data_IF_154230995530
#
_entry.id   IF_154230995530
#
_cell.length_a   1.000
_cell.length_b   1.000
_cell.length_c   1.000
_cell.angle_alpha   90.00
_cell.angle_beta   90.00
_cell.angle_gamma   90.00
#
_symmetry.space_group_name_H-M   'P 1'
#
loop_
_entity.id
_entity.type
_entity.pdbx_description
1 polymer ?
#
# COMPACT_ATOMS: atom_id res chain seq x y z
N UNK A 1 26.10 17.68 -18.49
CA UNK A 1 25.29 16.40 -18.14
C UNK A 1 25.39 15.24 -17.45
N UNK A 2 24.55 15.31 -16.70
CA UNK A 2 24.17 14.22 -15.44
C UNK A 2 22.65 14.09 -15.00
N UNK A 3 22.57 12.86 -16.44
CA UNK A 3 21.14 12.38 -16.05
C UNK A 3 21.59 10.79 -15.18
N UNK A 4 20.80 10.92 -14.21
CA UNK A 4 20.66 9.66 -13.58
C UNK A 4 19.47 8.29 -13.28
N UNK A 5 19.68 7.54 -14.40
CA UNK A 5 18.69 6.09 -14.42
C UNK A 5 18.88 5.11 -13.98
N UNK A 6 18.08 4.95 -13.05
CA UNK A 6 18.13 3.74 -12.55
C UNK A 6 17.69 2.85 -13.30
N UNK A 7 18.37 1.47 -13.11
CA UNK A 7 17.91 0.30 -13.95
C UNK A 7 17.27 -0.83 -12.98
N UNK A 8 15.47 0.37 -12.92
CA UNK A 8 14.56 -0.50 -11.78
C UNK A 8 13.00 -0.27 -12.61
N UNK A 9 12.74 -1.60 -12.74
CA UNK A 9 10.93 -1.79 -13.16
C UNK A 9 10.33 -1.90 -11.85
N UNK A 10 9.00 -1.02 -12.22
CA UNK A 10 7.86 -0.97 -11.72
C UNK A 10 7.47 -2.55 -11.68
N UNK A 11 6.99 -3.58 -10.59
CA UNK A 11 6.55 -4.68 -10.60
C UNK A 11 5.16 -4.64 -10.74
N UNK A 12 4.57 -5.46 -11.30
CA UNK A 12 2.94 -4.89 -11.43
C UNK A 12 1.95 -5.69 -10.18
N UNK A 13 1.24 -4.91 -9.30
CA UNK A 13 0.56 -5.08 -8.39
C UNK A 13 -0.44 -4.15 -7.84
N UNK A 14 -1.57 -4.56 -7.69
CA UNK A 14 -2.95 -3.71 -7.28
C UNK A 14 -2.70 -2.90 -6.12
N UNK A 15 -1.63 -3.14 -5.83
CA UNK A 15 -1.39 -1.99 -4.31
C UNK A 15 0.08 -1.64 -4.82
N UNK A 16 0.06 -0.58 -5.18
CA UNK A 16 1.35 0.37 -5.88
C UNK A 16 2.55 0.26 -5.07
N UNK A 17 2.21 0.20 -3.11
CA UNK A 17 2.96 0.42 -2.52
C UNK A 17 3.88 -0.83 -2.80
N UNK A 18 3.20 -2.22 -2.39
CA UNK A 18 3.87 -3.55 -2.41
C UNK A 18 4.50 -3.68 -3.89
N UNK A 19 4.07 -3.25 -4.75
CA UNK A 19 4.60 -3.37 -6.49
C UNK A 19 6.07 -2.37 -6.26
N UNK A 20 5.87 -1.23 -5.91
CA UNK A 20 7.34 -0.21 -5.47
C UNK A 20 8.35 -1.06 -4.65
N UNK A 21 7.73 -1.69 -3.56
CA UNK A 21 8.79 -2.26 -2.14
C UNK A 21 9.26 -3.67 -3.11
N UNK A 22 9.03 -4.01 -3.63
CA UNK A 22 9.20 -5.54 -4.49
C UNK A 22 10.14 -4.98 -5.41
N UNK A 23 10.31 -3.81 -6.65
CA UNK A 23 10.98 -3.50 -7.45
C UNK A 23 12.38 -2.66 -6.30
N UNK A 24 12.12 -1.85 -5.35
CA UNK A 24 13.21 -1.52 -4.15
C UNK A 24 14.28 -2.83 -3.77
N UNK A 25 13.25 -4.18 -3.61
CA UNK A 25 14.00 -5.14 -2.76
C UNK A 25 14.68 -5.84 -3.75
N UNK A 26 13.87 -5.89 -5.15
CA UNK A 26 14.76 -6.60 -5.87
C UNK A 26 15.93 -6.12 -6.90
N UNK A 27 15.99 -4.61 -6.39
CA UNK A 27 17.56 -3.84 -7.34
C UNK A 27 18.53 -4.13 -6.23
N UNK A 28 18.09 -4.46 -4.68
CA UNK A 28 18.93 -4.82 -4.29
C UNK A 28 19.88 -5.92 -3.77
N UNK A 29 18.91 -6.74 -4.78
CA UNK A 29 19.27 -8.12 -4.64
C UNK A 29 18.11 -9.27 -3.88
N UNK A 30 17.16 -8.88 -3.41
CA UNK A 30 16.84 -9.13 -2.42
C UNK A 30 15.49 -9.54 -2.69
N UNK A 31 14.71 -10.58 -3.74
CA UNK A 31 13.97 -10.84 -4.05
C UNK A 31 12.73 -11.43 -3.20
N UNK A 32 11.67 -10.77 -3.14
CA UNK A 32 10.95 -11.60 -2.40
C UNK A 32 9.44 -11.58 -2.59
N UNK A 33 8.55 -12.35 -2.60
CA UNK A 33 7.25 -12.83 -3.15
C UNK A 33 6.34 -11.45 -2.67
N UNK A 34 4.64 -10.47 -2.88
CA UNK A 34 4.29 -10.24 -2.97
C UNK A 34 3.85 -10.23 -1.34
N UNK A 35 3.62 -11.75 -0.98
CA UNK A 35 2.68 -11.93 0.18
C UNK A 35 3.14 -11.19 1.33
N UNK A 36 5.07 -11.42 1.68
CA UNK A 36 5.71 -11.65 2.18
C UNK A 36 5.69 -9.80 2.18
N UNK A 37 6.00 -9.10 1.23
CA UNK A 37 6.15 -7.69 1.31
C UNK A 37 5.35 -7.06 1.68
N UNK A 38 3.66 -7.70 1.65
CA UNK A 38 2.61 -7.10 2.12
C UNK A 38 2.03 -7.31 3.35
N UNK A 39 2.81 -8.49 4.17
CA UNK A 39 2.42 -9.03 5.12
C UNK A 39 3.61 -7.81 6.02
N UNK A 40 4.48 -7.69 5.75
CA UNK A 40 5.87 -6.27 6.30
C UNK A 40 5.71 -5.31 6.40
N UNK A 41 4.79 -4.82 4.81
CA UNK A 41 4.46 -3.55 5.13
C UNK A 41 3.02 -3.38 5.82
N UNK A 42 2.39 -4.42 6.67
CA UNK A 42 1.02 -4.03 7.01
C UNK A 42 0.02 -3.92 5.92
N UNK A 43 0.17 -3.62 4.53
CA UNK A 43 -1.10 -3.32 3.46
C UNK A 43 -1.92 -4.37 3.34
N UNK A 44 -1.07 -5.62 3.91
CA UNK A 44 -2.24 -6.80 3.31
C UNK A 44 -3.62 -6.58 4.58
N UNK A 45 -3.90 -6.10 5.24
CA UNK A 45 -4.45 -5.75 6.54
C UNK A 45 -5.44 -4.48 6.59
N UNK A 46 -4.97 -3.87 5.70
CA UNK A 46 -5.21 -2.23 5.59
C UNK A 46 -6.78 -2.40 5.07
N UNK A 47 -7.38 -1.63 5.74
CA UNK A 47 -8.81 -0.85 4.80
C UNK A 47 -9.13 0.30 5.75
N UNK A 48 -9.26 1.57 4.82
CA UNK A 48 -9.85 2.66 5.51
C UNK A 48 -10.70 2.78 3.98
N UNK A 49 -11.66 4.11 4.46
CA UNK A 49 -12.29 5.15 3.80
C UNK A 49 -11.91 6.34 3.77
N UNK A 50 -11.43 6.66 2.74
CA UNK A 50 -11.42 8.23 2.86
C UNK A 50 -12.39 8.96 3.25
N UNK A 51 -12.74 9.93 3.39
CA UNK A 51 -14.02 10.88 4.16
C UNK A 51 -14.15 11.52 2.51
N UNK A 52 -15.61 11.98 2.67
CA UNK A 52 -16.15 12.62 1.30
C UNK A 52 -15.40 13.92 0.71
N UNK A 53 -15.22 13.60 -0.43
CA UNK A 53 -14.91 14.90 -1.02
C UNK A 53 -15.38 16.23 -0.98
N UNK A 54 -14.62 17.45 -1.24
CA UNK A 54 -15.39 18.56 -1.27
C UNK A 54 -16.44 18.78 -2.31
N UNK A 55 -16.80 17.42 -3.48
CA UNK A 55 -18.04 17.72 -3.97
C UNK A 55 -18.70 16.77 -3.85
N UNK A 56 -19.02 15.79 -2.75
CA UNK A 56 -19.59 14.84 -2.50
C UNK A 56 -19.44 13.78 -3.22
N UNK A 57 -18.35 13.65 -4.21
CA UNK A 57 -18.18 12.45 -4.67
C UNK A 57 -16.87 11.73 -3.83
N UNK A 58 -16.77 9.58 -3.46
CA UNK A 58 -16.15 9.20 -2.53
C UNK A 58 -15.74 7.98 -3.35
N UNK A 59 -14.47 7.83 -2.89
CA UNK A 59 -13.12 7.28 -3.58
C UNK A 59 -13.47 5.85 -1.86
N UNK A 60 -13.63 5.19 -2.92
CA UNK A 60 -13.62 4.09 -1.87
C UNK A 60 -12.40 3.21 -1.34
N UNK A 61 -11.71 3.36 -0.72
CA UNK A 61 -10.64 1.93 -0.25
C UNK A 61 -9.24 2.61 0.11
N UNK A 62 -8.62 1.82 0.74
CA UNK A 62 -7.53 1.76 1.79
C UNK A 62 -6.14 2.80 1.37
N UNK A 63 -6.46 3.68 2.08
CA UNK A 63 -5.44 5.01 2.01
C UNK A 63 -3.94 4.54 3.66
N UNK A 64 -2.98 4.50 2.74
CA UNK A 64 -2.18 4.38 4.04
C UNK A 64 -1.74 5.57 5.04
N UNK A 65 -1.68 5.75 6.02
CA UNK A 65 -1.40 7.10 6.65
C UNK A 65 -0.18 7.48 6.95
N UNK A 66 -0.15 8.97 7.10
CA UNK A 66 1.54 8.87 7.60
C UNK A 66 1.86 8.29 8.51
N UNK A 67 1.56 8.14 9.61
CA UNK A 67 2.45 6.92 10.79
C UNK A 67 2.86 5.90 10.81
N UNK A 68 1.88 5.37 9.56
CA UNK A 68 2.37 4.09 9.41
C UNK A 68 3.29 3.77 8.20
N UNK A 69 4.31 4.50 7.30
CA UNK A 69 5.30 5.01 7.39
C UNK A 69 6.66 5.26 8.14
N UNK A 70 6.57 6.08 9.06
CA UNK A 70 6.83 5.63 10.16
C UNK A 70 7.97 4.18 10.77
N UNK A 71 7.12 3.53 10.60
CA UNK A 71 7.87 1.85 10.49
C UNK A 71 8.26 1.30 9.97
N UNK A 72 7.69 1.88 8.51
CA UNK A 72 8.06 1.05 7.27
C UNK A 72 9.16 0.59 7.16
N UNK A 73 10.20 1.63 7.60
CA UNK A 73 11.74 1.69 7.69
C UNK A 73 12.51 0.20 8.61
N UNK A 74 11.89 0.18 9.82
CA UNK A 74 11.78 -0.89 10.26
C UNK A 74 11.51 -1.83 10.06
N UNK A 75 10.44 -2.43 9.40
CA UNK A 75 9.87 -3.14 9.09
C UNK A 75 10.61 -4.10 7.79
N UNK A 76 10.89 -3.59 6.85
CA UNK A 76 11.46 -3.80 5.70
C UNK A 76 13.40 -3.71 6.12
N UNK A 77 13.74 -3.77 7.13
CA UNK A 77 14.58 -4.31 7.56
C UNK A 77 14.26 -6.05 7.97
N UNK A 78 13.39 -6.30 8.03
CA UNK A 78 13.01 -7.69 7.93
C UNK A 78 13.40 -8.38 7.08
N UNK A 79 13.10 -8.25 6.15
CA UNK A 79 13.10 -8.41 4.16
C UNK A 79 14.61 -8.22 4.12
N UNK A 80 15.71 -7.79 5.27
CA UNK A 80 17.13 -7.59 4.79
C UNK A 80 17.30 -5.95 4.09
N UNK A 81 16.35 -5.47 3.52
CA UNK A 81 16.49 -4.05 3.12
C UNK A 81 16.91 -2.97 4.22
N UNK A 82 17.55 -2.37 4.13
CA UNK A 82 17.93 -0.50 4.98
C UNK A 82 17.17 0.25 3.95
N UNK A 83 16.04 0.60 4.76
CA UNK A 83 15.74 1.75 4.06
C UNK A 83 15.42 2.63 5.18
N UNK A 84 15.71 4.05 4.32
CA UNK A 84 15.28 5.55 5.36
C UNK A 84 13.68 6.08 4.53
N UNK A 85 13.28 5.95 5.24
CA UNK A 85 12.25 6.67 5.27
C UNK A 85 11.19 8.49 5.46
N UNK A 86 11.49 9.13 4.89
CA UNK A 86 10.84 10.34 5.66
C UNK A 86 9.48 10.90 5.22
N UNK A 87 8.98 11.25 5.54
CA UNK A 87 7.65 11.76 5.27
C UNK A 87 7.61 13.44 6.04
N UNK A 88 6.64 14.05 5.33
CA UNK A 88 6.44 15.51 4.99
C UNK A 88 4.81 15.42 4.90
N UNK A 89 4.40 16.49 5.74
CA UNK A 89 3.28 17.09 5.80
C UNK A 89 2.85 18.15 4.67
N UNK A 90 2.45 18.35 3.81
CA UNK A 90 2.48 19.22 2.26
C UNK A 90 1.34 20.58 3.17
N UNK A 91 0.27 19.96 3.94
CA UNK A 91 -0.76 20.88 4.65
C UNK A 91 0.27 21.82 5.69
N UNK A 92 0.79 21.45 6.68
CA UNK A 92 1.54 22.58 7.87
C UNK A 92 2.99 23.28 6.74
N UNK A 93 3.26 23.05 5.83
CA UNK A 93 4.48 23.50 5.02
C UNK A 93 4.56 24.92 4.19
N UNK A 94 5.23 25.53 4.21
CA UNK A 94 5.30 26.54 3.20
C UNK A 94 6.01 26.27 2.03
N UNK A 95 5.08 25.78 0.51
CA UNK A 95 5.27 25.33 -0.10
C UNK A 95 6.38 24.85 -1.37
N UNK A 96 7.14 25.78 -0.94
CA UNK A 96 8.09 26.68 -1.80
C UNK A 96 9.91 25.83 -0.85
N UNK A 97 9.77 26.32 0.27
CA UNK A 97 10.89 25.30 1.25
C UNK A 97 10.23 24.15 1.16
N UNK A 98 9.58 23.47 1.62
CA UNK A 98 9.18 21.88 0.98
C UNK A 98 9.99 21.25 0.15
N UNK A 99 9.44 22.07 -0.95
CA UNK A 99 10.16 21.67 -2.41
C UNK A 99 11.28 21.58 -2.46
N UNK A 100 11.98 22.00 -2.44
CA UNK A 100 13.63 22.72 -1.56
C UNK A 100 14.13 21.65 -0.96
N UNK A 101 13.15 21.21 0.22
CA UNK A 101 13.82 19.94 1.46
C UNK A 101 13.31 18.61 0.39
N UNK A 102 12.26 18.25 -0.32
CA UNK A 102 12.11 17.15 -1.61
C UNK A 102 12.92 17.24 -2.07
N UNK A 103 13.11 17.90 -2.99
CA UNK A 103 14.20 18.21 -4.01
C UNK A 103 15.46 17.95 -3.74
N UNK A 104 15.91 18.39 -2.66
CA UNK A 104 17.46 18.56 -2.02
C UNK A 104 17.08 16.50 -1.70
N UNK A 105 16.72 15.94 -0.90
CA UNK A 105 16.64 14.57 -0.67
C UNK A 105 16.83 14.00 -1.92
N UNK A 106 15.54 13.77 -3.01
CA UNK A 106 15.99 13.29 -4.19
C UNK A 106 17.51 13.26 -4.73
N UNK A 107 17.84 14.06 -4.97
CA UNK A 107 18.72 14.46 -5.56
C UNK A 107 20.45 13.64 -4.81
N UNK A 108 19.75 13.95 -3.45
CA UNK A 108 21.17 13.48 -2.45
C UNK A 108 21.04 11.61 -3.06
N UNK A 109 19.50 11.04 -2.84
CA UNK A 109 19.47 9.47 -2.75
C UNK A 109 19.91 9.10 -4.52
N UNK A 110 19.30 9.98 -5.43
CA UNK A 110 19.23 9.30 -6.83
C UNK A 110 20.64 10.26 -6.92
N UNK A 111 21.52 10.82 -6.35
CA UNK A 111 23.50 11.28 -6.81
C UNK A 111 24.17 10.19 -6.06
N UNK A 112 23.49 9.63 -5.31
CA UNK A 112 24.40 8.58 -4.49
C UNK A 112 24.09 7.32 -5.26
N UNK A 113 22.85 7.14 -6.70
CA UNK A 113 23.22 5.69 -7.20
C UNK A 113 22.17 5.00 -6.06
N UNK A 114 21.28 5.28 -4.79
CA UNK A 114 19.86 4.92 -4.19
C UNK A 114 18.45 4.54 -4.91
N UNK A 115 18.09 3.48 -5.27
CA UNK A 115 16.80 3.51 -5.29
C UNK A 115 15.71 4.36 -4.78
N UNK A 116 14.54 4.46 -5.21
CA UNK A 116 13.67 5.55 -4.23
C UNK A 116 12.08 5.30 -4.97
N UNK A 117 11.18 4.69 -3.93
CA UNK A 117 10.19 5.31 -4.19
C UNK A 117 9.42 6.20 -3.60
N UNK A 118 8.36 6.54 -4.11
CA UNK A 118 7.27 7.93 -3.89
C UNK A 118 5.99 7.55 -3.13
N UNK A 119 5.40 7.67 -2.24
CA UNK A 119 3.86 8.12 -2.58
C UNK A 119 3.25 9.47 -2.75
N UNK A 120 2.58 9.55 -2.98
CA UNK A 120 1.59 10.83 -2.89
C UNK A 120 2.04 11.50 -4.82
N UNK A 121 2.86 10.84 -5.42
CA UNK A 121 3.51 11.34 -6.82
C UNK A 121 3.30 11.36 -8.04
N UNK A 122 2.15 10.39 -8.01
CA UNK A 122 1.63 10.19 -8.81
C UNK A 122 -0.47 9.60 -8.63
N UNK A 123 -1.06 10.48 -8.78
CA UNK A 123 -2.27 10.55 -8.30
C UNK A 123 -2.50 10.13 -7.10
N UNK A 124 -3.02 9.88 -5.92
CA UNK A 124 -3.31 9.47 -4.61
C UNK A 124 -2.46 8.11 -4.44
N UNK A 125 -1.60 7.78 -5.30
CA UNK A 125 -0.75 6.41 -5.40
C UNK A 125 0.59 6.38 -5.16
N UNK A 126 1.09 5.27 -4.94
CA UNK A 126 2.73 5.04 -5.11
C UNK A 126 3.24 4.97 -6.30
N UNK A 127 4.36 5.91 -6.17
CA UNK A 127 4.95 5.59 -7.30
C UNK A 127 7.27 5.46 -7.55
N UNK A 128 7.51 4.31 -8.37
CA UNK A 128 9.00 3.98 -8.30
C UNK A 128 9.74 4.87 -9.32
N UNK A 129 10.81 5.75 -8.54
CA UNK A 129 11.61 6.83 -9.03
C UNK A 129 12.28 5.68 -9.52
N UNK A 130 12.47 6.19 -11.32
CA UNK A 130 13.28 5.69 -11.92
C UNK A 130 14.56 6.28 -12.67
N UNK A 131 14.50 7.56 -12.52
CA UNK A 131 15.52 8.82 -13.06
C UNK A 131 15.06 10.03 -12.78
N UNK A 132 16.27 10.80 -12.71
CA UNK A 132 16.49 12.13 -12.69
C UNK A 132 17.44 12.87 -13.70
N UNK A 133 17.28 14.00 -13.98
CA UNK A 133 18.04 15.08 -14.57
C UNK A 133 17.64 16.45 -13.73
N UNK A 134 19.12 16.52 -13.17
CA UNK A 134 19.91 17.42 -12.23
C UNK A 134 20.03 18.81 -13.18
N UNK A 135 19.56 18.63 -14.54
CA UNK A 135 19.57 20.01 -15.61
C UNK A 135 18.57 20.76 -15.45
N UNK A 136 17.61 19.80 -15.58
CA UNK A 136 16.02 20.19 -15.94
C UNK A 136 14.93 20.52 -14.05
N UNK A 137 16.29 20.04 -13.55
CA UNK A 137 15.48 19.50 -11.96
C UNK A 137 14.39 18.58 -12.30
N UNK A 138 14.23 17.46 -12.87
CA UNK A 138 13.08 16.80 -13.06
C UNK A 138 13.14 15.51 -12.64
N UNK A 139 12.60 14.77 -12.74
CA UNK A 139 12.24 12.85 -12.37
C UNK A 139 11.59 12.39 -13.31
N UNK A 140 11.88 10.92 -12.98
CA UNK A 140 10.70 10.11 -14.05
C UNK A 140 10.19 9.03 -12.57
N UNK A 141 8.58 8.84 -12.63
CA UNK A 141 8.23 7.87 -12.37
C UNK A 141 7.60 7.01 -12.85
N UNK A 142 7.52 5.70 -12.55
CA UNK A 142 7.04 4.47 -12.90
C UNK A 142 6.03 3.97 -11.33
N UNK A 143 4.79 2.89 -12.57
CA UNK A 143 4.21 2.83 -11.32
C UNK A 143 2.75 2.18 -11.91
N UNK A 144 1.48 1.72 -11.69
CA UNK A 144 0.59 1.00 -12.33
C UNK A 144 -0.26 1.81 -13.66
N UNK A 145 -0.45 3.34 -13.38
CA UNK A 145 -1.30 3.77 -13.96
C UNK A 145 -0.10 4.68 -15.28
N UNK A 146 1.60 4.70 -14.78
CA UNK A 146 2.49 5.59 -14.97
C UNK A 146 3.14 4.79 -16.52
N UNK A 147 2.37 3.27 -16.98
CA UNK A 147 3.19 2.71 -18.29
C UNK A 147 3.45 3.75 -19.41
N UNK A 148 2.11 4.54 -19.28
CA UNK A 148 1.58 5.19 -20.20
C UNK A 148 2.03 6.99 -20.57
N UNK A 149 2.80 7.27 -19.22
CA UNK A 149 3.62 8.59 -19.27
C UNK A 149 4.42 8.59 -19.39
N UNK A 150 5.87 8.52 -20.04
CA UNK A 150 7.16 8.45 -20.26
C UNK A 150 7.67 9.96 -19.89
N UNK A 151 7.13 10.72 -18.97
CA UNK A 151 7.50 12.10 -18.90
C UNK A 151 8.07 12.62 -17.87
N UNK A 152 9.05 13.43 -18.09
CA UNK A 152 10.05 13.73 -16.90
C UNK A 152 8.77 15.32 -15.98
N UNK A 153 9.15 14.42 -14.77
CA UNK A 153 8.04 15.10 -13.55
C UNK A 153 8.48 16.15 -13.14
N UNK A 154 8.68 17.83 -12.81
CA UNK A 154 9.58 18.23 -12.52
C UNK A 154 9.77 18.77 -10.48
N UNK A 155 10.62 19.00 -9.92
CA UNK A 155 10.69 18.74 -8.27
C UNK A 155 10.49 19.70 -8.12
N UNK A 156 9.92 20.91 -8.50
CA UNK A 156 9.82 22.37 -8.04
C UNK A 156 7.75 22.34 -8.09
N UNK A 157 7.62 21.34 -8.89
CA UNK A 157 6.09 21.06 -9.41
C UNK A 157 5.46 19.76 -8.73
N UNK A 158 6.03 19.28 -7.13
CA UNK A 158 5.67 18.22 -6.37
C UNK A 158 3.95 17.94 -6.85
N UNK A 159 3.83 16.24 -7.14
CA UNK A 159 2.76 15.68 -8.27
C UNK A 159 1.64 16.12 -6.83
N UNK A 160 0.36 16.45 -7.30
CA UNK A 160 -0.49 16.84 -6.63
C UNK A 160 -0.57 17.93 -5.82
N UNK A 161 -1.64 18.77 -5.95
CA UNK A 161 -2.26 19.65 -5.29
C UNK A 161 -3.46 19.45 -4.30
N UNK A 162 -3.46 17.86 -4.71
CA UNK A 162 -4.26 16.93 -3.32
C UNK A 162 -4.12 16.39 -2.57
N UNK A 163 -2.86 16.34 -2.57
CA UNK A 163 -2.24 15.48 -1.90
C UNK A 163 -1.74 15.82 -0.44
N UNK A 164 -2.18 15.49 0.78
CA UNK A 164 -2.28 16.20 2.29
C UNK A 164 -0.59 15.84 2.40
N UNK A 165 0.40 14.96 2.23
CA UNK A 165 1.85 14.23 2.24
C UNK A 165 2.31 13.74 1.43
N UNK A 166 3.72 13.99 1.38
CA UNK A 166 4.51 12.85 1.02
C UNK A 166 5.25 12.14 1.45
N UNK A 167 5.32 10.64 1.35
CA UNK A 167 6.39 9.75 1.67
C UNK A 167 7.38 9.16 0.79
N UNK A 168 9.05 9.32 1.14
CA UNK A 168 9.73 9.07 0.19
C UNK A 168 10.50 7.67 1.00
N UNK A 169 10.76 6.54 0.35
CA UNK A 169 11.56 5.58 0.87
C UNK A 169 12.56 5.10 0.08
N UNK A 170 13.74 5.75 0.74
CA UNK A 170 14.75 5.14 -0.05
C UNK A 170 15.88 4.41 0.46
N UNK A 171 16.15 3.59 -0.56
CA UNK A 171 17.05 2.68 -0.09
C UNK A 171 18.49 2.47 0.40
N UNK A 172 19.12 2.60 1.00
CA UNK A 172 20.52 3.04 1.73
C UNK A 172 21.42 1.50 1.74
N UNK A 173 22.52 2.18 1.01
CA UNK A 173 23.55 1.15 0.46
C UNK A 173 23.87 -0.02 2.21
N UNK A 174 23.81 -1.44 1.70
CA UNK A 174 23.72 -2.42 2.43
C UNK A 174 24.95 -2.76 3.48
N UNK A 175 24.37 -2.92 4.94
CA UNK A 175 25.40 -4.00 5.30
C UNK A 175 24.32 -4.63 6.08
N UNK A 176 24.42 -6.08 5.49
CA UNK A 176 23.13 -7.56 5.65
C UNK A 176 22.89 -7.30 7.31
N UNK A 177 21.66 -7.52 7.29
CA UNK A 177 20.98 -8.19 8.32
C UNK A 177 20.23 -9.08 7.28
N UNK A 178 20.69 -10.56 8.18
CA UNK A 178 19.63 -11.73 7.69
C UNK A 178 18.57 -11.36 7.48
N UNK A 179 17.74 -11.93 6.39
CA UNK A 179 16.28 -12.15 6.17
C UNK A 179 15.87 -12.81 7.35
N UNK A 180 14.82 -12.03 8.57
CA UNK A 180 14.23 -12.19 9.81
C UNK A 180 13.87 -13.95 9.20
N UNK A 181 13.52 -14.22 10.28
CA UNK A 181 12.79 -16.28 10.36
C UNK A 181 11.00 -15.69 10.05
N UNK A 182 10.51 -16.55 9.17
CA UNK A 182 9.30 -16.61 9.02
C UNK A 182 8.66 -16.98 10.47
N UNK A 183 8.96 -17.20 11.74
CA UNK A 183 8.65 -16.97 12.52
C UNK A 183 8.36 -15.02 13.50
N UNK A 184 9.51 -14.80 12.71
CA UNK A 184 9.57 -13.65 13.06
C UNK A 184 8.66 -12.67 12.12
N UNK A 185 8.73 -12.60 10.70
CA UNK A 185 7.37 -12.26 9.83
C UNK A 185 6.12 -12.52 10.47
N UNK A 186 5.66 -13.19 10.99
CA UNK A 186 4.10 -14.08 10.88
C UNK A 186 3.92 -12.94 12.19
N UNK A 187 5.26 -13.15 13.32
CA UNK A 187 4.84 -11.69 15.01
C UNK A 187 4.22 -10.41 14.02
N UNK A 188 4.98 -9.93 13.11
CA UNK A 188 5.24 -8.53 12.85
C UNK A 188 3.68 -8.75 11.89
N UNK A 189 3.41 -9.73 11.11
CA UNK A 189 2.20 -9.83 10.60
C UNK A 189 0.77 -9.51 11.53
N UNK A 190 1.22 -10.45 12.33
CA UNK A 190 0.18 -10.49 13.25
C UNK A 190 -0.36 -9.17 14.01
N UNK A 191 0.74 -8.18 14.27
CA UNK A 191 0.52 -7.19 14.88
C UNK A 191 -0.21 -6.26 13.77
N UNK A 192 0.23 -6.34 12.23
CA UNK A 192 -0.12 -5.63 11.31
C UNK A 192 -2.01 -5.73 11.50
N UNK A 193 -2.45 -6.68 11.74
CA UNK A 193 -3.44 -7.45 11.71
C UNK A 193 -4.02 -7.11 13.05
N UNK A 194 -3.69 -6.97 13.83
CA UNK A 194 -4.55 -6.82 15.08
C UNK A 194 -4.44 -4.69 15.25
N UNK A 195 -3.44 -4.19 14.49
CA UNK A 195 -3.73 -3.22 14.63
C UNK A 195 -4.75 -2.69 13.54
N UNK A 196 -5.29 -3.37 12.52
CA UNK A 196 -6.26 -3.02 11.26
C UNK A 196 -7.80 -2.67 12.13
N UNK A 197 -8.21 -1.71 11.68
CA UNK A 197 -9.75 -1.08 11.76
C UNK A 197 -10.40 -1.74 11.05
N UNK A 198 -10.38 -2.29 10.31
CA UNK A 198 -10.89 -3.44 9.11
C UNK A 198 -12.68 -3.38 9.72
N UNK A 199 -13.16 -3.33 11.02
CA UNK A 199 -14.44 -3.73 10.93
C UNK A 199 -15.09 -2.29 10.74
N UNK A 200 -14.38 -0.87 11.48
CA UNK A 200 -14.63 0.24 11.30
C UNK A 200 -14.80 0.64 9.89
N UNK A 201 -13.60 0.40 8.78
CA UNK A 201 -13.81 0.74 7.74
C UNK A 201 -14.36 -0.07 6.74
N UNK A 202 -15.32 -0.99 7.24
CA UNK A 202 -15.86 -2.11 6.27
C UNK A 202 -17.33 -1.47 6.71
N UNK A 203 -17.42 -0.73 8.23
CA UNK A 203 -19.00 -0.26 8.30
C UNK A 203 -18.69 1.01 7.51
N UNK A 204 -17.94 1.86 7.69
CA UNK A 204 -18.11 2.90 6.63
C UNK A 204 -18.52 2.93 5.71
N UNK A 205 -17.46 1.66 5.04
CA UNK A 205 -17.79 1.44 3.26
C UNK A 205 -19.70 1.13 3.36
N UNK A 206 -19.99 0.15 4.17
CA UNK A 206 -21.39 -0.14 3.85
C UNK A 206 -22.25 1.18 3.75
N UNK A 207 -21.95 2.42 4.77
CA UNK A 207 -22.64 3.05 5.10
C UNK A 207 -22.54 4.00 4.04
N UNK A 208 -21.53 4.49 3.12
CA UNK A 208 -21.48 5.00 1.65
C UNK A 208 -21.98 4.27 1.03
N UNK A 209 -21.87 2.89 0.71
CA UNK A 209 -23.32 2.43 -0.73
C UNK A 209 -24.37 2.26 -0.36
N UNK A 210 -24.60 2.46 0.90
CA UNK A 210 -26.15 2.80 1.28
C UNK A 210 -26.85 4.20 1.75
N UNK A 211 -25.88 4.91 0.80
CA UNK A 211 -26.06 6.81 0.78
C UNK A 211 -25.98 7.01 -0.12
N UNK A 212 -26.86 7.69 -0.66
CA UNK A 212 -27.17 8.22 -1.95
C UNK A 212 -26.22 9.50 -2.67
N UNK A 213 -25.29 9.15 -2.01
CA UNK A 213 -23.49 10.07 -2.38
C UNK A 213 -23.31 9.24 -3.13
N UNK A 214 -22.41 10.27 -4.80
CA UNK A 214 -22.36 9.81 -5.89
C UNK A 214 -20.72 9.02 -5.25
N UNK A 215 -20.54 7.82 -6.11
CA UNK A 215 -19.48 6.94 -5.65
C UNK A 215 -18.61 7.46 -7.24
N UNK A 216 -17.15 7.64 -7.13
CA UNK A 216 -16.31 7.59 -8.17
C UNK A 216 -16.48 5.41 -8.69
N UNK A 217 -17.21 5.60 -9.81
CA UNK A 217 -17.15 3.86 -10.63
C UNK A 217 -16.03 3.26 -10.54
N UNK A 218 -15.13 3.95 -11.28
CA UNK A 218 -13.34 3.51 -11.38
C UNK A 218 -12.86 2.76 -10.86
N UNK A 219 -12.62 4.08 -9.47
CA UNK A 219 -11.99 4.25 -8.28
C UNK A 219 -12.47 2.89 -7.37
N UNK A 220 -13.50 2.75 -6.91
CA UNK A 220 -14.37 2.00 -6.24
C UNK A 220 -13.95 0.91 -6.74
N UNK A 221 -13.96 0.41 -8.12
CA UNK A 221 -13.67 -0.68 -8.86
C UNK A 221 -12.49 -0.83 -8.45
N UNK A 222 -11.40 -0.45 -8.44
CA UNK A 222 -9.73 -0.41 -8.36
C UNK A 222 -9.69 -0.71 -7.12
N UNK A 223 -10.43 0.22 -6.06
CA UNK A 223 -10.08 -0.65 -4.27
C UNK A 223 -10.88 -1.55 -3.76
N UNK A 224 -12.01 -2.11 -4.92
CA UNK A 224 -12.64 -3.49 -4.42
C UNK A 224 -11.52 -4.62 -4.82
N UNK A 225 -10.30 -4.21 -6.12
CA UNK A 225 -9.85 -5.59 -6.26
C UNK A 225 -8.35 -5.25 -5.90
N UNK A 226 -8.06 -4.01 -5.37
CA UNK A 226 -6.97 -3.79 -4.35
C UNK A 226 -7.31 -4.81 -2.88
N UNK A 227 -8.41 -4.37 -2.26
CA UNK A 227 -8.90 -5.36 -1.23
C UNK A 227 -9.34 -6.44 -1.06
N UNK A 228 -8.98 -7.13 -2.97
CA UNK A 228 -9.45 -8.39 -2.80
C UNK A 228 -7.55 -8.77 -2.96
N UNK A 229 -6.96 -8.22 -3.71
CA UNK A 229 -5.78 -8.37 -3.79
C UNK A 229 -4.97 -8.88 -2.81
N UNK A 230 -5.09 -7.79 -1.37
CA UNK A 230 -4.57 -7.48 -0.47
C UNK A 230 -4.99 -8.59 0.86
N UNK A 231 -6.31 -9.36 0.91
CA UNK A 231 -6.56 -10.35 1.23
C UNK A 231 -6.53 -11.71 1.01
N UNK A 232 -6.26 -12.06 -0.46
CA UNK A 232 -5.27 -13.01 -0.90
C UNK A 232 -3.97 -12.99 -0.66
N UNK A 233 -2.86 -11.64 -0.27
CA UNK A 233 -1.76 -12.05 -0.11
C UNK A 233 -1.76 -12.13 1.51
N UNK A 234 -2.36 -11.62 2.11
CA UNK A 234 -2.53 -11.88 3.30
C UNK A 234 -2.77 -13.78 3.75
N UNK A 235 -4.11 -14.22 3.00
CA UNK A 235 -3.78 -15.81 2.85
C UNK A 235 -2.83 -16.32 2.39
N UNK A 236 -2.13 -16.23 1.74
CA UNK A 236 -1.38 -16.62 0.83
C UNK A 236 -0.25 -16.62 1.89
N UNK A 237 0.13 -15.57 2.78
CA UNK A 237 1.50 -15.43 3.52
C UNK A 237 1.12 -16.32 4.75
N UNK A 238 -0.79 -16.01 4.99
CA UNK A 238 -0.92 -16.93 7.12
C UNK A 238 -0.36 -18.71 6.22
N UNK A 239 -0.72 -18.89 4.94
CA UNK A 239 -0.80 -20.73 4.57
C UNK A 239 0.56 -20.82 4.45
N UNK A 240 1.43 -20.15 4.12
CA UNK A 240 3.13 -20.07 3.82
C UNK A 240 3.23 -19.99 5.25
N UNK A 241 3.57 -19.38 6.00
CA UNK A 241 4.00 -19.86 7.47
C UNK A 241 3.73 -21.35 8.21
N UNK A 242 2.28 -21.36 8.04
CA UNK A 242 1.83 -22.96 7.98
C UNK A 242 2.73 -24.01 8.04
N UNK A 243 2.81 -23.78 6.30
CA UNK A 243 3.18 -24.72 5.56
C UNK A 243 4.41 -25.04 6.16
N UNK A 244 5.88 -23.66 6.45
CA UNK A 244 7.08 -23.42 7.11
C UNK A 244 6.87 -23.70 8.24
N UNK A 245 6.23 -24.30 8.96
CA UNK A 245 6.45 -24.98 10.41
C UNK A 245 5.84 -24.16 11.53
N UNK A 246 5.28 -22.76 10.91
CA UNK A 246 5.03 -21.73 12.19
C UNK A 246 3.57 -22.40 12.99
N UNK A 247 3.43 -23.32 13.55
CA UNK A 247 2.12 -24.00 14.12
C UNK A 247 1.46 -23.18 15.00
N UNK A 248 1.38 -22.10 15.13
CA UNK A 248 0.90 -20.70 15.96
C UNK A 248 0.17 -20.07 15.50
N UNK A 249 0.23 -20.30 13.84
CA UNK A 249 -0.49 -19.36 13.02
C UNK A 249 -1.73 -19.99 12.62
N UNK A 250 -1.64 -21.19 12.80
CA UNK A 250 -2.98 -22.41 12.82
C UNK A 250 -4.79 -21.57 12.51
N UNK A 251 -4.59 -21.13 13.99
CA UNK A 251 -5.68 -20.60 13.86
C UNK A 251 -6.36 -19.24 13.01
N UNK A 252 -5.45 -18.63 12.25
CA UNK A 252 -5.84 -17.55 11.64
C UNK A 252 -6.30 -17.95 9.79
N UNK A 253 -5.35 -19.28 9.56
CA UNK A 253 -4.84 -19.39 8.31
C UNK A 253 -6.82 -19.50 7.63
N UNK A 254 -7.38 -20.30 7.99
CA UNK A 254 -8.51 -20.69 7.68
C UNK A 254 -9.65 -19.56 7.59
N UNK A 255 -9.55 -18.43 8.75
CA UNK A 255 -10.58 -17.81 8.63
C UNK A 255 -9.96 -15.83 7.13
N UNK A 256 -8.26 -16.25 6.96
CA UNK A 256 -7.96 -15.32 6.46
C UNK A 256 -8.20 -15.95 4.47
N UNK A 257 -8.31 -17.18 5.01
CA UNK A 257 -8.67 -17.56 3.28
C UNK A 257 -10.11 -17.44 3.23
N UNK A 258 -11.21 -17.59 4.07
CA UNK A 258 -12.96 -17.27 4.27
C UNK A 258 -12.67 -15.91 3.85
N UNK A 259 -12.29 -14.83 4.38
CA UNK A 259 -11.66 -13.39 4.24
C UNK A 259 -10.97 -13.04 2.85
N UNK A 260 -10.63 -13.82 1.95
CA UNK A 260 -9.72 -12.92 0.71
C UNK A 260 -10.71 -13.87 -0.28
N UNK A 261 -11.76 -15.17 -0.06
CA UNK A 261 -12.72 -15.12 -0.73
C UNK A 261 -14.14 -14.30 -0.73
N UNK A 262 -14.22 -14.09 0.25
CA UNK A 262 -15.41 -12.83 0.50
C UNK A 262 -15.41 -11.71 0.07
N UNK A 263 -13.91 -11.46 0.20
CA UNK A 263 -13.62 -9.49 -0.96
C UNK A 263 -13.26 -10.11 -2.13
N UNK A 264 -12.95 -11.13 -2.45
CA UNK A 264 -12.90 -12.07 -3.99
C UNK A 264 -14.39 -11.89 -4.57
N UNK A 265 -15.55 -12.42 -3.83
CA UNK A 265 -17.12 -12.05 -3.85
C UNK A 265 -17.21 -10.47 -4.30
N UNK A 266 -17.12 -9.90 -3.33
CA UNK A 266 -16.95 -8.60 -3.51
C UNK A 266 -16.92 -7.55 -4.36
N UNK A 267 -15.36 -7.89 -5.06
CA UNK A 267 -14.60 -7.11 -6.08
C UNK A 267 -15.31 -7.85 -7.47
N UNK A 268 -15.83 -8.98 -7.73
CA UNK A 268 -16.78 -9.65 -8.83
C UNK A 268 -18.01 -8.33 -9.03
N UNK A 269 -18.55 -8.15 -8.20
CA UNK A 269 -19.35 -7.04 -8.43
C UNK A 269 -19.52 -5.80 -8.78
N UNK A 270 -18.09 -5.38 -8.52
CA UNK A 270 -17.54 -4.11 -9.19
C UNK A 270 -16.41 -4.00 -9.96
N UNK A 271 -16.22 -4.75 -11.24
CA UNK A 271 -14.78 -5.46 -11.93
C UNK A 271 -14.79 -3.78 -12.62
N UNK A 272 -13.20 -3.83 -12.53
CA UNK A 272 -12.33 -2.65 -12.98
C UNK A 272 -12.00 -2.88 -14.99
N UNK A 273 -12.24 -1.81 -15.14
CA UNK A 273 -12.27 -0.15 -15.17
C UNK A 273 -13.69 -0.21 -14.70
N UNK A 274 -14.80 -0.55 -15.39
CA UNK A 274 -16.38 -0.36 -15.76
C UNK A 274 -17.13 0.09 -13.96
N UNK A 275 -16.73 -0.29 -12.59
CA UNK A 275 -17.24 -0.07 -11.59
C UNK A 275 -18.50 -1.14 -11.26
N UNK A 276 -19.35 -1.53 -12.43
CA UNK A 276 -20.86 -2.03 -12.06
C UNK A 276 -21.72 -1.33 -12.25
N UNK A 277 -22.72 -1.95 -11.86
CA UNK A 277 -24.02 -1.50 -11.16
C UNK A 277 -23.75 -0.51 -10.16
N UNK A 278 -23.35 0.32 -9.83
CA UNK A 278 -22.91 1.72 -8.93
C UNK A 278 -23.82 2.50 -8.76
N UNK A 279 -24.93 2.83 -9.51
CA UNK A 279 -26.08 3.34 -9.42
C UNK A 279 -27.78 3.13 -8.95
N UNK A 280 -27.51 1.69 -9.07
CA UNK A 280 -28.61 0.80 -9.21
C UNK A 280 -28.78 -0.84 -8.06
N UNK A 281 -29.07 -1.61 -8.52
CA UNK A 281 -28.70 -2.93 -7.05
C UNK A 281 -27.34 -3.43 -7.00
N UNK A 282 -26.30 -2.89 -7.49
CA UNK A 282 -25.12 -3.04 -7.01
C UNK A 282 -24.74 -2.82 -5.87
N UNK A 283 -25.26 -1.41 -5.44
CA UNK A 283 -24.75 -0.76 -4.07
C UNK A 283 -24.79 -1.48 -2.99
N UNK A 284 -26.25 -2.26 -2.97
CA UNK A 284 -26.88 -2.95 -1.79
C UNK A 284 -26.39 -4.72 -1.69
N UNK A 285 -26.30 -4.80 -2.84
CA UNK A 285 -25.92 -6.42 -2.93
C UNK A 285 -24.08 -5.73 -2.41
N UNK A 286 -23.26 -5.56 -2.77
CA UNK A 286 -22.34 -4.80 -2.12
C UNK A 286 -21.80 -4.45 -0.96
N UNK A 287 -22.89 -3.80 -0.55
CA UNK A 287 -23.19 -3.43 1.38
C UNK A 287 -23.17 -4.93 2.06
N UNK A 288 -24.62 -5.78 1.42
CA UNK A 288 -24.45 -6.87 2.22
C UNK A 288 -23.31 -7.91 1.63
N UNK A 289 -22.22 -8.01 0.65
CA UNK A 289 -21.32 -8.83 0.78
C UNK A 289 -20.14 -8.35 1.62
N UNK A 290 -19.65 -6.81 1.70
CA UNK A 290 -19.25 -6.51 2.56
C UNK A 290 -19.63 -6.59 4.47
N UNK A 291 -21.04 -6.59 5.03
CA UNK A 291 -21.37 -7.15 5.57
C UNK A 291 -21.01 -8.62 6.48
N UNK A 292 -21.06 -9.46 5.30
CA UNK A 292 -20.73 -10.95 5.25
C UNK A 292 -19.66 -11.32 5.35
N UNK A 293 -18.70 -10.25 4.96
CA UNK A 293 -16.95 -10.28 5.33
C UNK A 293 -16.39 -9.28 6.44
N UNK A 294 -17.45 -8.28 6.69
CA UNK A 294 -16.90 -7.82 8.49
C UNK A 294 -16.90 -9.42 9.40
N UNK A 295 -17.75 -10.11 9.38
CA UNK A 295 -18.29 -11.10 10.56
C UNK A 295 -16.80 -11.57 10.53
N UNK A 296 -16.10 -12.23 9.57
CA UNK A 296 -15.17 -12.28 9.04
C UNK A 296 -13.94 -11.86 9.79
N UNK A 297 -13.72 -10.81 9.15
CA UNK A 297 -12.57 -9.84 9.42
C UNK A 297 -12.62 -9.87 10.75
N UNK A 298 -13.42 -9.49 11.17
CA UNK A 298 -13.64 -9.78 13.02
C UNK A 298 -13.14 -10.28 13.82
N UNK A 299 -13.38 -11.96 12.85
CA UNK A 299 -12.64 -13.05 13.26
C UNK A 299 -11.22 -13.08 13.28
N UNK A 300 -11.00 -12.98 12.44
CA UNK A 300 -9.32 -12.62 11.57
C UNK A 300 -8.64 -11.60 12.82
N UNK A 301 -8.72 -10.91 13.22
CA UNK A 301 -8.82 -9.69 14.23
C UNK A 301 -8.58 -10.39 15.63
N UNK A 302 -9.69 -10.52 15.68
CA UNK A 302 -9.21 -11.18 17.21
C UNK A 302 -8.44 -12.41 17.53
N UNK A 303 -8.24 -13.48 15.90
CA UNK A 303 -7.49 -14.77 16.49
C UNK A 303 -6.01 -14.11 16.24
N UNK A 304 -6.05 -12.71 15.39
CA UNK A 304 -4.52 -12.10 15.42
C UNK A 304 -3.84 -11.51 16.58
N UNK A 305 -4.79 -11.12 17.40
CA UNK A 305 -4.30 -10.22 18.70
C UNK A 305 -4.22 -11.46 19.33
N UNK A 306 -4.90 -12.96 19.89
CA UNK A 306 -4.54 -14.06 20.76
C UNK A 306 -3.08 -15.12 19.67
N UNK A 307 -2.63 -14.16 19.04
CA UNK A 307 -1.58 -15.22 18.57
C UNK A 307 0.18 -14.75 19.89
N UNK A 308 0.98 -15.06 19.53
CA UNK A 308 2.10 -14.51 20.31
C UNK A 308 3.22 -13.12 19.50
N UNK A 309 2.91 -12.63 20.44
CA UNK A 309 3.52 -10.92 20.26
C UNK A 309 2.67 -10.24 19.55
N UNK A 310 1.13 -10.20 19.50
CA UNK A 310 0.36 -8.82 19.26
C UNK A 310 -0.06 -8.69 20.64
N UNK A 311 0.10 -8.88 21.51
CA UNK A 311 -0.11 -8.02 23.08
C UNK A 311 0.98 -7.52 23.61
N UNK A 312 1.56 -6.02 23.35
CA UNK A 312 2.45 -4.94 24.01
C UNK A 312 2.07 -3.87 24.04
#
# INVERSE_FOLDING_TARGET
MSKAILDIHYEYNWNPLVGCLQSLLRAEGLPHDAARVSAVSGEAFRVVVPPLSVDGVAFLGGVVVPRDFARLAADLALLGLRARVDVWDLRSGRPLLLGRRVGRGLRRALGAGHAVAAYGSVGNGFGLLVGFDKERRAYRVRGPLTEETGGWLSVDRLPAADADWLALVVAEGVAAGGVASVDRLARRAGEHCAEARADEALREWMAVLRSDVEIDAPGHAQSAQALAAAAGEASRFWRGCAEGGVAWVAPVVEPAAQLALAYSRFATLFPYPAGGDVLGGGREAGARALASAGGVAGEVAERARELPGAAR
#
